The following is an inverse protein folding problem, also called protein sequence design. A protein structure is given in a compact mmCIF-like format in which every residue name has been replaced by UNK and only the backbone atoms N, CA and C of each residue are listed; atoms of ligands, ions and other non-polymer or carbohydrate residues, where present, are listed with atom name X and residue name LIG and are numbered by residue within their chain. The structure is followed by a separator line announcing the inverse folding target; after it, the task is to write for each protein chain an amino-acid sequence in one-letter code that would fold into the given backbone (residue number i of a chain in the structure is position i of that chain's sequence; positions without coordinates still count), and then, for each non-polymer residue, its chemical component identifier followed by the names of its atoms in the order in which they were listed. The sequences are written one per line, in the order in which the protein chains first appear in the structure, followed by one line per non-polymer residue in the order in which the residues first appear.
data_IF_496883729199
#
_entry.id   IF_496883729199
#
_cell.length_a   1.000
_cell.length_b   1.000
_cell.length_c   1.000
_cell.angle_alpha   90.00
_cell.angle_beta   90.00
_cell.angle_gamma   90.00
#
_symmetry.space_group_name_H-M   'P 1'
#
loop_
_entity.id
_entity.type
_entity.pdbx_description
1 polymer ?
#
# COMPACT_ATOMS: atom_id res chain seq x y z
N UNK A 1 -18.50 -5.45 18.07
CA UNK A 1 -18.36 -4.70 17.43
C UNK A 1 -17.03 -4.57 16.48
N UNK A 2 -16.94 -4.43 15.18
CA UNK A 2 -16.22 -4.41 14.09
C UNK A 2 -15.21 -3.21 14.11
N UNK A 3 -13.97 -3.38 14.27
CA UNK A 3 -12.82 -2.40 14.19
C UNK A 3 -12.89 -1.73 13.02
N UNK A 4 -12.71 -0.34 13.40
CA UNK A 4 -12.59 0.59 12.17
C UNK A 4 -11.31 0.59 11.51
N UNK A 5 -11.17 -0.10 10.18
CA UNK A 5 -10.14 -0.30 9.33
C UNK A 5 -9.27 1.26 8.87
N UNK A 6 -9.06 0.99 9.42
CA UNK A 6 -7.35 1.90 9.02
C UNK A 6 -6.08 1.87 8.19
N UNK A 7 -5.47 2.25 7.01
CA UNK A 7 -4.77 1.81 6.31
C UNK A 7 -3.44 2.66 6.64
N UNK A 8 -3.69 3.39 7.51
CA UNK A 8 -2.08 3.90 8.12
C UNK A 8 -2.92 4.38 9.34
N UNK A 9 -1.83 3.39 10.84
CA UNK A 9 -2.65 3.71 12.00
C UNK A 9 -1.99 4.84 12.47
N UNK A 10 -0.27 4.93 12.49
CA UNK A 10 0.28 5.92 12.64
C UNK A 10 1.46 6.20 12.96
N UNK A 11 2.71 6.81 13.33
CA UNK A 11 4.00 6.54 13.73
C UNK A 11 3.88 6.45 15.63
N UNK A 12 4.65 5.95 16.12
CA UNK A 12 5.13 6.24 17.67
C UNK A 12 6.24 7.19 17.42
N UNK A 13 6.41 8.33 18.33
CA UNK A 13 7.46 9.51 18.79
C UNK A 13 8.04 8.31 19.66
N UNK A 14 9.28 7.85 19.55
CA UNK A 14 9.87 7.09 20.54
C UNK A 14 10.41 7.71 21.76
N UNK A 15 10.26 9.01 21.85
CA UNK A 15 10.85 9.96 23.33
C UNK A 15 9.71 10.10 24.03
N UNK A 16 9.04 10.54 23.30
CA UNK A 16 7.34 10.55 24.02
C UNK A 16 6.76 9.28 24.49
N UNK A 17 7.35 8.17 23.58
CA UNK A 17 5.88 6.90 23.57
C UNK A 17 4.76 7.28 23.34
N UNK A 18 4.36 8.30 22.55
CA UNK A 18 3.03 8.96 22.25
C UNK A 18 2.95 8.11 20.16
N UNK A 19 1.47 7.59 19.89
CA UNK A 19 1.27 7.21 19.00
C UNK A 19 0.20 8.19 18.24
N UNK A 20 0.70 8.84 16.85
CA UNK A 20 0.64 9.51 16.62
C UNK A 20 -0.72 9.07 15.50
N UNK A 21 -2.11 9.41 15.39
CA UNK A 21 -2.45 8.44 13.86
C UNK A 21 -2.78 9.65 12.94
N UNK A 22 -2.27 8.92 11.66
CA UNK A 22 -1.89 9.58 10.65
C UNK A 22 -3.76 9.66 10.22
N UNK A 23 -3.81 8.60 9.68
CA UNK A 23 -5.17 8.61 9.08
C UNK A 23 -6.35 7.73 9.54
N UNK A 24 -7.38 8.55 9.89
CA UNK A 24 -8.52 7.19 10.59
C UNK A 24 -8.92 7.00 9.41
N UNK A 25 -9.73 7.19 8.25
CA UNK A 25 -10.31 6.83 7.32
C UNK A 25 -9.94 6.95 5.66
N UNK A 26 -9.28 6.12 5.37
CA UNK A 26 -8.10 6.45 4.22
C UNK A 26 -9.46 6.61 2.66
N UNK A 27 -10.33 6.14 3.01
CA UNK A 27 -11.65 5.46 1.75
C UNK A 27 -12.07 7.48 1.66
N UNK A 28 -12.28 7.81 2.58
CA UNK A 28 -13.53 9.41 2.87
C UNK A 28 -12.46 10.35 2.33
N UNK A 29 -10.80 9.88 2.13
CA UNK A 29 -9.73 10.98 1.72
C UNK A 29 -9.06 10.29 -0.03
N UNK A 30 -9.88 9.56 -0.96
CA UNK A 30 -9.77 9.20 -1.89
C UNK A 30 -8.13 8.11 -2.01
N UNK A 31 -8.21 7.65 -0.15
CA UNK A 31 -7.30 6.94 -0.34
C UNK A 31 -7.89 5.59 -0.52
N UNK A 32 -6.54 4.21 -0.35
CA UNK A 32 -6.99 2.85 -0.80
C UNK A 32 -8.11 1.94 0.23
N UNK A 33 -8.60 1.72 -0.59
CA UNK A 33 -9.56 0.36 0.69
C UNK A 33 -8.41 -0.18 1.43
N UNK A 34 -9.12 -0.91 2.70
CA UNK A 34 -8.48 -1.26 3.84
C UNK A 34 -8.67 -2.89 3.26
N UNK A 35 -7.05 -3.03 3.14
CA UNK A 35 -6.58 -4.69 2.43
C UNK A 35 -5.79 -5.33 3.48
N UNK A 36 -6.08 -6.81 3.98
CA UNK A 36 -4.94 -7.47 4.30
C UNK A 36 -3.97 -7.56 3.61
N UNK A 37 -2.37 -7.83 4.00
CA UNK A 37 -1.29 -8.13 3.29
C UNK A 37 -0.47 -7.11 2.03
N UNK A 38 -0.87 -5.61 2.38
CA UNK A 38 -0.02 -4.83 1.58
C UNK A 38 1.35 -4.54 2.28
N UNK A 39 2.02 -4.19 1.67
CA UNK A 39 3.38 -3.29 2.35
C UNK A 39 3.50 -1.94 2.08
N UNK A 40 3.74 -1.34 3.33
CA UNK A 40 4.11 0.08 3.30
C UNK A 40 5.80 0.66 3.44
N UNK A 41 6.63 1.33 2.75
CA UNK A 41 7.82 1.98 3.13
C UNK A 41 7.53 3.59 3.36
N UNK A 42 8.48 4.00 3.82
CA UNK A 42 8.58 5.36 4.30
C UNK A 42 9.87 5.84 3.55
N UNK A 43 9.60 7.16 2.89
CA UNK A 43 10.70 8.21 2.37
C UNK A 43 11.20 9.53 3.04
N UNK A 44 11.76 9.51 3.78
CA UNK A 44 12.38 10.09 5.07
C UNK A 44 12.90 11.67 4.35
N UNK A 45 13.09 12.04 3.20
CA UNK A 45 13.42 12.79 2.31
C UNK A 45 12.15 13.62 1.92
N UNK A 46 11.37 13.12 1.42
CA UNK A 46 9.92 13.26 0.60
C UNK A 46 9.05 13.00 1.44
N UNK A 47 8.81 12.67 2.57
CA UNK A 47 7.86 12.52 3.77
C UNK A 47 6.78 11.76 3.02
N UNK A 48 6.79 10.95 2.52
CA UNK A 48 5.72 9.92 1.69
C UNK A 48 5.52 8.79 2.25
N UNK A 49 4.46 7.98 2.40
CA UNK A 49 4.48 6.58 3.01
C UNK A 49 4.23 5.91 1.45
N UNK A 50 4.64 5.28 1.00
CA UNK A 50 3.99 4.02 -0.40
C UNK A 50 3.46 2.99 -0.13
N UNK A 51 2.48 2.72 -0.36
CA UNK A 51 2.05 1.43 0.07
C UNK A 51 1.22 0.95 -1.06
N UNK A 52 2.34 -0.75 -1.45
CA UNK A 52 1.73 -1.38 -2.42
C UNK A 52 1.03 -2.53 -1.54
N UNK A 53 0.07 -3.12 -2.73
CA UNK A 53 -0.74 -4.42 -2.58
C UNK A 53 -1.67 -4.34 -2.06
N UNK A 54 -2.36 -5.80 -2.06
CA UNK A 54 -3.84 -5.66 -1.63
C UNK A 54 -3.94 -7.04 -1.50
N UNK A 55 -4.77 -7.93 0.09
CA UNK A 55 -5.53 -8.91 -0.36
C UNK A 55 -6.89 -9.02 -1.01
N UNK A 56 -7.05 -10.12 -1.55
CA UNK A 56 -7.80 -10.46 -2.66
C UNK A 56 -8.26 -11.58 -2.12
N UNK A 57 -9.71 -12.08 -1.59
CA UNK A 57 -10.63 -13.53 -1.20
C UNK A 57 -10.56 -13.75 -2.27
N UNK A 58 -10.70 -15.09 -2.27
CA UNK A 58 -10.53 -16.08 -3.40
C UNK A 58 -11.68 -16.36 -3.63
N UNK A 59 -13.12 -15.81 -3.75
CA UNK A 59 -14.12 -15.85 -3.96
C UNK A 59 -14.53 -14.73 -5.24
N UNK A 60 -13.12 -13.48 -5.23
CA UNK A 60 -13.30 -12.30 -6.39
C UNK A 60 -12.12 -12.58 -7.20
N UNK A 61 -11.90 -13.74 -7.13
CA UNK A 61 -10.31 -13.08 -8.00
C UNK A 61 -10.01 -13.69 -9.39
N UNK A 62 -10.69 -12.51 -9.82
CA UNK A 62 -11.20 -12.56 -11.35
C UNK A 62 -10.09 -11.64 -12.26
N UNK A 63 -9.34 -11.46 -13.50
CA UNK A 63 -8.62 -11.12 -14.14
C UNK A 63 -9.19 -9.59 -13.78
N UNK A 64 -10.09 -9.10 -13.83
CA UNK A 64 -10.75 -8.12 -13.61
C UNK A 64 -10.26 -7.76 -12.18
N UNK A 65 -10.19 -8.17 -11.29
CA UNK A 65 -9.99 -7.48 -9.94
C UNK A 65 -8.50 -7.98 -8.96
N UNK A 66 -7.38 -8.53 -10.58
CA UNK A 66 -6.24 -8.45 -9.38
C UNK A 66 -5.30 -7.70 -10.32
N UNK A 67 -5.71 -6.22 -9.15
CA UNK A 67 -4.90 -5.40 -9.55
C UNK A 67 -4.08 -5.23 -8.59
N UNK A 68 -2.61 -4.79 -8.99
CA UNK A 68 -1.91 -4.50 -7.68
C UNK A 68 -1.54 -2.90 -7.77
N UNK A 69 -2.52 -2.41 -6.35
CA UNK A 69 -2.50 -1.09 -6.71
C UNK A 69 -1.22 -0.31 -6.02
N UNK A 70 -0.51 0.89 -5.73
CA UNK A 70 0.19 1.19 -5.73
C UNK A 70 -0.72 3.18 -5.26
N UNK A 71 -0.63 3.10 -4.26
CA UNK A 71 -0.92 4.65 -3.68
C UNK A 71 0.29 5.27 -3.10
N UNK A 72 0.30 6.49 -3.23
CA UNK A 72 1.00 7.46 -1.60
C UNK A 72 0.50 8.01 -0.60
N UNK A 73 0.78 8.36 0.28
CA UNK A 73 0.35 8.97 1.33
C UNK A 73 1.32 10.15 1.64
N UNK A 74 1.08 11.55 1.15
CA UNK A 74 1.85 12.71 1.50
C UNK A 74 1.47 13.20 2.85
N UNK A 75 2.45 12.90 4.35
CA UNK A 75 2.15 13.57 5.40
C UNK A 75 1.89 15.10 5.25
N UNK A 76 2.50 15.79 4.86
CA UNK A 76 2.53 17.53 4.80
C UNK A 76 1.48 17.75 4.32
N UNK A 77 0.95 17.09 3.65
CA UNK A 77 -0.44 17.39 3.05
C UNK A 77 -1.78 17.15 3.61
N UNK A 78 -1.70 16.21 4.20
CA UNK A 78 -2.62 14.55 4.81
C UNK A 78 -3.53 14.31 3.90
N UNK A 79 -2.88 13.81 2.37
CA UNK A 79 -4.01 13.75 1.22
C UNK A 79 -3.36 11.92 0.38
N UNK A 80 -3.78 11.03 -0.04
CA UNK A 80 -3.55 10.51 -0.87
C UNK A 80 -3.80 9.99 -2.09
N UNK A 81 -2.39 9.65 -2.91
CA UNK A 81 -2.60 10.46 -3.98
C UNK A 81 -2.37 8.36 -4.85
N UNK A 82 -3.20 8.39 -5.63
CA UNK A 82 -3.11 6.72 -6.51
C UNK A 82 -1.80 7.07 -7.40
N UNK A 83 -0.85 6.16 -7.38
CA UNK A 83 0.33 6.27 -8.24
C UNK A 83 -0.14 5.66 -9.55
N UNK A 84 -0.58 4.61 -9.12
CA UNK A 84 -0.94 3.22 -10.60
C UNK A 84 -2.31 2.61 -9.99
N UNK A 85 -2.83 1.74 -10.53
CA UNK A 85 -4.24 1.35 -10.32
C UNK A 85 -3.88 0.03 -10.51
N UNK A 86 -2.96 -0.34 -11.69
CA UNK A 86 -2.12 -1.43 -11.70
C UNK A 86 -1.08 -1.71 -11.97
N UNK A 87 0.05 -2.04 -11.21
CA UNK A 87 1.49 -1.89 -11.59
C UNK A 87 1.84 -2.91 -13.19
N UNK A 88 1.00 -4.05 -13.61
CA UNK A 88 1.35 -5.19 -14.64
C UNK A 88 1.18 -4.02 -15.86
N UNK A 89 -0.25 -2.67 -15.75
CA UNK A 89 -0.40 -2.00 -17.03
C UNK A 89 1.27 -1.19 -17.26
N UNK A 90 2.21 -1.27 -16.57
CA UNK A 90 3.41 0.04 -16.44
C UNK A 90 4.57 -0.91 -16.57
N UNK A 91 4.46 -2.25 -16.64
CA UNK A 91 6.12 -2.99 -16.75
C UNK A 91 6.15 -2.88 -15.79
N UNK A 92 5.42 -2.81 -14.47
CA UNK A 92 5.66 -3.47 -13.27
C UNK A 92 5.14 -4.75 -13.35
N UNK A 93 5.11 -5.19 -11.51
CA UNK A 93 4.97 -6.75 -11.74
C UNK A 93 3.57 -6.86 -11.88
N UNK A 94 2.43 -8.42 -11.90
CA UNK A 94 1.36 -8.95 -11.29
C UNK A 94 1.19 -9.10 -10.04
N UNK A 95 0.02 -8.62 -9.31
CA UNK A 95 -0.31 -8.79 -7.96
C UNK A 95 0.75 -9.77 -7.24
N UNK A 96 1.48 -9.95 -6.51
CA UNK A 96 2.49 -10.53 -5.78
C UNK A 96 2.16 -10.68 -3.89
N UNK A 97 1.99 -11.76 -3.40
CA UNK A 97 2.00 -11.90 -2.14
C UNK A 97 3.07 -12.26 -1.38
N UNK A 98 3.12 -11.46 -0.28
CA UNK A 98 4.41 -11.89 0.14
C UNK A 98 5.68 -11.44 0.14
N UNK A 99 5.37 -9.80 -0.38
CA UNK A 99 6.74 -8.71 -1.34
C UNK A 99 6.99 -8.48 0.10
N UNK A 100 8.29 -7.94 -0.05
CA UNK A 100 8.63 -7.21 0.92
C UNK A 100 9.23 -5.61 -0.08
N UNK A 101 9.51 -4.41 0.51
CA UNK A 101 9.73 -3.26 -0.06
C UNK A 101 10.69 -2.84 0.86
N UNK A 102 12.27 -1.92 -0.36
CA UNK A 102 12.62 -1.12 0.44
C UNK A 102 13.04 -0.05 -0.56
N UNK A 103 13.88 1.14 0.14
CA UNK A 103 13.94 2.58 -0.63
C UNK A 103 15.08 2.93 -0.83
N UNK A 104 15.72 3.48 -1.68
CA UNK A 104 16.70 4.09 -2.04
C UNK A 104 16.44 5.21 -1.90
N UNK A 105 16.16 6.39 -1.01
CA UNK A 105 15.60 7.88 -0.84
C UNK A 105 16.22 8.60 -1.98
N UNK A 106 17.41 8.60 -1.88
CA UNK A 106 18.34 9.66 -2.70
C UNK A 106 18.26 8.95 -4.24
N UNK A 107 17.78 8.14 -4.79
CA UNK A 107 17.91 7.56 -6.18
C UNK A 107 16.02 8.38 -6.19
N UNK A 108 15.50 8.25 -5.03
CA UNK A 108 14.06 8.00 -5.02
C UNK A 108 13.64 7.01 -6.48
N UNK A 109 14.13 5.33 -5.49
CA UNK A 109 14.00 4.07 -6.08
C UNK A 109 13.36 3.21 -5.37
N UNK A 110 12.12 2.64 -5.71
CA UNK A 110 11.43 1.55 -4.53
C UNK A 110 11.88 0.15 -5.22
N UNK A 111 12.36 -0.91 -4.47
CA UNK A 111 12.57 -2.01 -4.77
C UNK A 111 11.63 -3.30 -4.48
N UNK A 112 10.81 -3.65 -4.94
CA UNK A 112 10.07 -4.59 -4.89
C UNK A 112 10.34 -6.21 -5.38
N UNK A 113 10.65 -6.96 -3.99
CA UNK A 113 10.99 -8.31 -4.11
C UNK A 113 9.66 -9.37 -3.89
N UNK A 114 9.30 -10.58 -4.09
CA UNK A 114 8.25 -11.37 -4.18
C UNK A 114 8.65 -12.43 -4.44
N UNK A 115 7.85 -13.68 -4.20
CA UNK A 115 7.58 -14.85 -4.05
C UNK A 115 6.92 -15.60 -4.53
N UNK A 116 5.59 -14.94 -5.13
CA UNK A 116 4.79 -15.83 -5.93
C UNK A 116 3.51 -15.20 -6.67
N UNK A 117 3.41 -14.60 -7.76
CA UNK A 117 2.33 -14.19 -8.29
C UNK A 117 0.99 -14.61 -8.33
N UNK A 118 0.54 -13.76 -8.39
CA UNK A 118 -1.06 -14.72 -7.73
C UNK A 118 -1.82 -15.03 -9.46
N UNK A 119 -2.67 -15.82 -9.75
CA UNK A 119 -3.08 -15.92 -11.25
C UNK A 119 -4.21 -16.13 -11.37
N UNK A 120 -4.80 -15.66 -12.11
CA UNK A 120 -6.43 -15.83 -12.19
C UNK A 120 -6.97 -17.20 -11.71
N UNK A 121 -8.25 -17.79 -11.25
CA UNK A 121 -8.68 -18.96 -11.14
C UNK A 121 -9.30 -19.40 -12.97
N UNK A 122 -9.04 -20.34 -13.74
CA UNK A 122 -9.49 -20.61 -14.64
C UNK A 122 -10.83 -20.98 -13.74
N UNK A 123 -11.81 -20.82 -15.24
CA UNK A 123 -13.08 -21.18 -14.48
C UNK A 123 -13.52 -22.68 -15.08
#
# INVERSE_FOLDING_TARGET
MAFKISVIYGFLEITTKFWTQLCAHSEQMNGPTPSPCHKMIFDPLSKNIFKLGRYLNNSIRTKEYIKFDFCLYDIRAGIWLQICDDTSQVSGPHLVYDHQMCIDAEKRMIYVFGRKVLTPRLK
#
